data_IF_410571049387
#
_entry.id   IF_410571049387
#
_cell.length_a   1.000
_cell.length_b   1.000
_cell.length_c   1.000
_cell.angle_alpha   90.00
_cell.angle_beta   90.00
_cell.angle_gamma   90.00
#
_symmetry.space_group_name_H-M   'P 1'
#
loop_
_entity.id
_entity.type
_entity.pdbx_description
1 polymer ?
#
# COMPACT_ATOMS: atom_id res chain seq x y z
N UNK A 1 -15.19 -21.99 5.27
CA UNK A 1 -14.31 -20.98 5.77
C UNK A 1 -14.12 -19.83 4.41
N UNK A 2 -13.93 -19.07 4.32
CA UNK A 2 -13.04 -18.06 3.14
C UNK A 2 -11.50 -18.16 3.70
N UNK A 3 -10.69 -18.71 2.83
CA UNK A 3 -9.45 -18.60 3.25
C UNK A 3 -8.86 -17.27 3.10
N UNK A 4 -7.84 -16.94 3.80
CA UNK A 4 -6.88 -15.74 3.27
C UNK A 4 -7.18 -15.26 1.85
N UNK A 5 -6.62 -16.17 1.08
CA UNK A 5 -6.20 -16.25 -0.04
C UNK A 5 -7.86 -15.22 -0.91
N UNK A 6 -8.92 -15.56 -0.78
CA UNK A 6 -10.26 -15.23 -0.70
C UNK A 6 -10.02 -14.08 -0.29
N UNK A 7 -9.81 -13.46 1.01
CA UNK A 7 -10.07 -12.27 1.55
C UNK A 7 -9.31 -11.38 0.44
N UNK A 8 -8.21 -11.74 0.27
CA UNK A 8 -6.93 -10.74 -0.62
C UNK A 8 -7.49 -10.89 -2.37
N UNK A 9 -8.15 -12.10 -2.89
CA UNK A 9 -8.57 -11.67 -3.49
C UNK A 9 -8.99 -10.46 -4.49
N UNK A 10 -10.03 -10.07 -3.75
CA UNK A 10 -11.02 -8.94 -3.84
C UNK A 10 -10.21 -7.94 -4.15
N UNK A 11 -9.62 -6.96 -5.23
CA UNK A 11 -9.15 -5.81 -5.47
C UNK A 11 -9.85 -4.64 -4.19
N UNK A 12 -10.61 -4.13 -3.64
CA UNK A 12 -10.96 -3.10 -2.87
C UNK A 12 -10.59 -3.37 -1.03
N UNK A 13 -10.61 -4.65 -1.13
CA UNK A 13 -9.74 -4.91 0.35
C UNK A 13 -8.57 -4.93 0.42
N UNK A 14 -7.63 -5.19 -0.69
CA UNK A 14 -5.98 -4.82 -1.06
C UNK A 14 -6.07 -3.61 -0.95
N UNK A 15 -6.56 -2.81 -1.41
CA UNK A 15 -6.95 -0.77 -1.70
C UNK A 15 -7.14 -0.83 -0.08
N UNK A 16 -8.07 -1.71 1.15
CA UNK A 16 -8.10 -0.67 2.02
C UNK A 16 -6.61 -0.87 3.00
N UNK A 17 -6.43 -2.15 2.45
CA UNK A 17 -5.17 -2.98 3.39
C UNK A 17 -3.85 -1.92 3.03
N UNK A 18 -3.49 -1.67 2.33
CA UNK A 18 -2.32 -0.52 1.71
C UNK A 18 -2.71 0.84 2.28
N UNK A 19 -4.17 1.46 2.31
CA UNK A 19 -4.37 2.78 2.89
C UNK A 19 -4.06 2.43 4.11
N UNK A 20 -4.12 1.46 5.02
CA UNK A 20 -3.54 1.49 6.34
C UNK A 20 -2.29 1.06 7.20
N UNK A 21 -1.98 0.12 5.81
CA UNK A 21 -0.07 0.63 6.22
C UNK A 21 0.13 2.09 5.82
N UNK A 22 -0.19 2.63 4.39
CA UNK A 22 0.68 4.17 4.31
C UNK A 22 0.29 4.71 5.41
N UNK A 23 -0.83 4.54 6.17
CA UNK A 23 -1.14 5.07 7.63
C UNK A 23 -0.61 5.02 8.74
N UNK A 24 0.26 3.36 8.90
CA UNK A 24 0.86 3.10 9.93
C UNK A 24 2.26 4.06 9.81
N UNK A 25 2.57 3.65 8.58
CA UNK A 25 3.99 3.85 7.92
C UNK A 25 3.97 5.62 7.89
N UNK A 26 3.54 6.13 8.28
CA UNK A 26 3.09 7.97 8.64
C UNK A 26 3.42 8.75 7.61
N UNK A 27 3.15 8.01 6.00
CA UNK A 27 3.16 8.66 5.06
C UNK A 27 2.11 9.09 4.51
N UNK A 28 1.04 9.04 5.01
CA UNK A 28 -0.35 10.09 4.56
C UNK A 28 -0.29 11.52 6.06
N UNK A 29 0.65 11.31 6.79
CA UNK A 29 0.41 12.54 7.76
C UNK A 29 2.05 13.54 7.90
N UNK A 30 2.90 12.32 7.67
CA UNK A 30 4.23 12.79 8.56
C UNK A 30 4.55 12.91 9.45
N UNK A 31 3.77 12.84 10.27
CA UNK A 31 4.03 12.55 11.62
C UNK A 31 4.65 10.89 12.32
N UNK A 32 5.24 10.95 12.58
CA UNK A 32 5.86 9.90 13.30
C UNK A 32 4.69 9.32 14.13
N UNK A 33 4.49 8.32 14.31
CA UNK A 33 3.34 7.28 14.90
C UNK A 33 3.26 7.90 16.30
N UNK A 34 2.50 8.39 16.78
CA UNK A 34 1.20 7.87 17.85
C UNK A 34 0.28 6.90 17.45
N UNK A 35 -0.15 5.96 18.48
CA UNK A 35 -1.03 4.51 18.11
C UNK A 35 -2.02 5.51 17.46
N UNK A 36 -2.34 6.47 17.92
CA UNK A 36 -4.06 7.23 17.38
C UNK A 36 -3.57 7.34 15.92
N UNK A 37 -2.17 8.11 15.37
CA UNK A 37 -1.97 8.06 13.94
C UNK A 37 -2.07 7.02 12.91
N UNK A 38 -2.06 5.99 13.41
CA UNK A 38 -2.07 4.91 12.61
C UNK A 38 -3.55 3.87 12.18
N UNK A 39 -4.61 4.96 13.06
CA UNK A 39 -5.77 4.55 12.77
C UNK A 39 -6.52 5.61 11.15
N UNK A 40 -7.43 5.13 10.88
CA UNK A 40 -8.63 5.81 9.79
C UNK A 40 -9.88 5.22 10.34
N UNK A 41 -10.85 6.59 10.14
CA UNK A 41 -12.14 6.36 10.50
C UNK A 41 -12.82 6.04 9.02
N UNK A 42 -13.92 5.29 8.90
CA UNK A 42 -14.55 5.17 7.69
C UNK A 42 -15.01 6.22 6.89
N UNK A 43 -14.97 7.25 7.42
CA UNK A 43 -15.34 8.57 6.49
C UNK A 43 -13.90 9.09 5.45
N UNK A 44 -12.58 8.84 6.44
CA UNK A 44 -11.39 8.76 5.87
C UNK A 44 -10.89 7.76 4.38
N UNK A 45 -11.50 6.95 4.76
CA UNK A 45 -11.20 5.56 3.58
C UNK A 45 -12.15 5.82 2.29
N UNK A 46 -13.55 6.46 2.51
CA UNK A 46 -14.35 6.73 1.29
C UNK A 46 -13.85 8.23 0.65
N UNK A 47 -13.61 9.04 1.63
CA UNK A 47 -12.87 10.15 0.62
C UNK A 47 -11.40 9.42 0.06
N UNK A 48 -10.84 8.85 0.28
CA UNK A 48 -9.67 8.09 -0.66
C UNK A 48 -9.77 7.59 -1.12
N UNK A 49 -10.51 6.20 -0.93
CA UNK A 49 -10.70 5.48 -2.15
C UNK A 49 -11.84 5.88 -3.05
N UNK A 50 -12.73 6.85 -3.24
CA UNK A 50 -13.76 7.56 -3.98
C UNK A 50 -14.69 6.28 -4.38
N UNK A 51 -15.06 5.43 -3.18
CA UNK A 51 -16.31 4.19 -2.74
C UNK A 51 -17.18 5.19 -1.88
N UNK A 52 -18.45 4.55 -1.80
CA UNK A 52 -19.39 4.38 -1.08
C UNK A 52 -19.25 3.76 0.67
N UNK A 53 -19.63 4.74 1.49
CA UNK A 53 -19.52 4.08 2.89
C UNK A 53 -19.82 2.80 3.15
N UNK A 54 -21.01 2.07 2.30
CA UNK A 54 -21.65 0.82 2.54
C UNK A 54 -20.59 0.11 2.06
N UNK A 55 -20.27 -0.08 0.82
CA UNK A 55 -19.40 -0.65 0.29
C UNK A 55 -17.71 -0.73 1.09
N UNK A 56 -17.64 0.26 1.52
CA UNK A 56 -16.32 0.31 2.64
C UNK A 56 -16.69 -0.60 3.88
N UNK A 57 -17.49 -0.27 4.77
CA UNK A 57 -18.03 -1.05 5.69
C UNK A 57 -18.45 -2.81 5.48
N UNK A 58 -18.31 -2.78 4.32
CA UNK A 58 -18.89 -4.21 4.45
C UNK A 58 -17.41 -5.27 3.82
N UNK A 59 -16.38 -4.43 3.34
CA UNK A 59 -15.02 -5.00 3.25
C UNK A 59 -14.25 -5.22 5.14
N UNK A 60 -14.56 -3.97 5.16
CA UNK A 60 -13.75 -4.03 6.52
C UNK A 60 -14.57 -5.05 7.73
N UNK A 61 -15.65 -4.93 7.35
CA UNK A 61 -16.43 -6.32 8.18
C UNK A 61 -15.81 -7.42 7.80
N UNK A 62 -15.41 -7.94 6.70
CA UNK A 62 -14.28 -9.27 6.45
C UNK A 62 -13.23 -9.03 6.61
N UNK A 63 -12.82 -8.04 6.71
CA UNK A 63 -11.37 -7.76 6.85
C UNK A 63 -11.10 -8.22 8.57
N UNK A 64 -12.14 -7.64 9.25
CA UNK A 64 -12.30 -7.66 10.81
C UNK A 64 -12.49 -9.51 11.42
N UNK A 65 -13.09 -9.97 10.35
CA UNK A 65 -13.69 -11.24 10.74
C UNK A 65 -12.14 -12.36 10.10
N UNK A 66 -11.91 -11.98 9.39
CA UNK A 66 -10.41 -12.57 9.28
C UNK A 66 -9.07 -12.07 9.86
N UNK A 67 -9.20 -11.05 11.14
CA UNK A 67 -8.19 -10.79 11.85
C UNK A 67 -7.13 -9.93 11.29
N UNK A 68 -7.12 -9.12 10.05
CA UNK A 68 -6.77 -8.12 9.30
C UNK A 68 -6.59 -7.06 9.50
N UNK A 69 -7.96 -6.42 10.01
CA UNK A 69 -8.09 -4.91 10.92
C UNK A 69 -8.50 -4.88 12.14
N UNK A 70 -7.99 -4.23 13.07
CA UNK A 70 -8.44 -4.02 14.33
C UNK A 70 -9.32 -2.36 14.64
N UNK A 71 -10.84 -2.92 15.23
CA UNK A 71 -11.70 -1.87 15.58
C UNK A 71 -11.27 -0.76 16.53
N UNK A 72 -10.72 0.55 16.50
CA UNK A 72 -11.52 1.13 18.30
C UNK A 72 -12.69 1.79 18.03
N UNK A 73 -13.84 1.78 19.01
CA UNK A 73 -14.97 2.64 19.01
C UNK A 73 -14.04 3.52 19.93
N UNK A 74 -14.64 5.34 19.77
CA UNK A 74 -14.59 6.26 20.17
C UNK A 74 -15.87 6.86 19.97
N UNK A 75 -16.61 7.11 20.70
CA UNK A 75 -18.12 7.93 20.83
C UNK A 75 -18.87 6.87 19.46
N UNK A 76 -19.35 7.57 18.59
CA UNK A 76 -19.87 7.31 17.60
C UNK A 76 -19.22 6.60 16.22
N UNK A 77 -17.82 7.23 16.32
CA UNK A 77 -16.82 6.77 15.16
C UNK A 77 -16.27 5.47 15.61
N UNK A 78 -15.97 4.76 14.41
CA UNK A 78 -15.16 3.67 14.72
C UNK A 78 -14.08 3.78 13.66
N UNK A 79 -12.59 3.82 14.05
CA UNK A 79 -11.04 3.98 14.13
C UNK A 79 -10.50 2.42 13.50
N UNK A 80 -10.18 2.30 12.45
CA UNK A 80 -9.55 1.15 12.39
C UNK A 80 -8.13 0.97 11.89
N UNK A 81 -7.52 -0.32 12.20
CA UNK A 81 -6.06 0.08 11.82
C UNK A 81 -5.41 -2.01 11.58
N UNK A 82 -4.63 -1.62 10.42
CA UNK A 82 -3.71 -2.57 10.44
C UNK A 82 -3.16 -3.70 11.37
N UNK A 83 -3.48 -5.00 11.31
CA UNK A 83 -3.13 -5.90 12.10
C UNK A 83 -2.27 -6.75 10.70
N UNK A 84 -1.12 -6.74 10.83
CA UNK A 84 -0.10 -7.19 9.37
C UNK A 84 -0.12 -8.63 9.95
N UNK A 85 0.19 -9.12 11.35
CA UNK A 85 0.13 -11.09 11.65
C UNK A 85 -0.46 -12.43 10.88
N UNK A 86 -1.53 -11.90 10.30
CA UNK A 86 -2.25 -13.11 9.57
C UNK A 86 -1.52 -12.71 8.16
N UNK A 87 -1.30 -12.09 7.78
CA UNK A 87 -0.68 -11.72 6.44
C UNK A 87 1.20 -12.15 6.28
N UNK A 88 1.51 -12.79 7.62
CA UNK A 88 2.73 -12.85 7.75
C UNK A 88 2.62 -15.26 7.56
N UNK A 89 1.69 -15.17 7.14
CA UNK A 89 1.51 -16.95 7.01
C UNK A 89 1.57 -16.71 5.44
N UNK A 90 0.86 -15.60 4.79
CA UNK A 90 0.87 -15.14 3.39
C UNK A 90 2.80 -15.03 3.00
N UNK A 91 2.74 -14.52 3.19
CA UNK A 91 4.36 -14.31 3.15
C UNK A 91 5.17 -15.46 3.33
N UNK A 92 5.71 -16.09 4.42
CA UNK A 92 6.05 -17.87 4.55
C UNK A 92 5.59 -18.52 3.47
N UNK A 93 4.24 -18.54 2.93
CA UNK A 93 3.80 -19.12 1.78
C UNK A 93 4.49 -18.77 0.69
N UNK A 94 4.77 -17.49 0.38
CA UNK A 94 5.17 -16.91 -0.90
C UNK A 94 6.67 -17.27 -1.22
N UNK A 95 7.14 -17.17 0.16
CA UNK A 95 8.54 -17.41 0.44
C UNK A 95 9.21 -19.13 0.08
N UNK A 96 8.22 -19.98 0.26
CA UNK A 96 8.17 -21.09 0.24
C UNK A 96 8.03 -21.82 -1.21
N UNK A 97 7.22 -20.93 -2.12
CA UNK A 97 7.09 -21.31 -3.49
C UNK A 97 7.77 -20.45 -4.21
N UNK A 98 8.06 -19.41 -4.11
CA UNK A 98 9.10 -18.54 -4.97
C UNK A 98 10.13 -18.03 -4.26
N UNK A 99 11.03 -18.99 -3.68
CA UNK A 99 12.35 -18.54 -2.81
C UNK A 99 13.36 -17.09 -2.84
N UNK A 100 13.77 -16.39 -2.66
CA UNK A 100 14.03 -15.14 -2.71
C UNK A 100 13.39 -13.56 -3.20
N UNK A 101 11.94 -14.12 -3.05
CA UNK A 101 11.19 -12.93 -2.95
C UNK A 101 10.76 -11.91 -1.87
N UNK A 102 11.66 -12.42 -0.93
CA UNK A 102 11.70 -11.49 0.30
C UNK A 102 12.38 -10.25 -0.42
N UNK A 103 11.93 -9.00 -0.95
CA UNK A 103 12.46 -7.62 -1.55
C UNK A 103 13.50 -7.14 -0.59
N UNK A 104 14.90 -7.74 -0.09
CA UNK A 104 16.08 -7.19 -0.22
C UNK A 104 15.93 -6.64 -2.05
N UNK A 105 16.14 -5.23 -2.08
CA UNK A 105 16.29 -4.32 -2.78
C UNK A 105 17.60 -5.08 -3.11
N UNK A 106 17.64 -5.46 -4.70
CA UNK A 106 19.07 -5.84 -4.55
C UNK A 106 20.16 -4.69 -4.56
N UNK A 107 21.29 -5.46 -3.67
CA UNK A 107 22.09 -4.32 -2.84
C UNK A 107 23.10 -3.47 -4.41
N UNK A 108 22.80 -2.23 -4.10
CA UNK A 108 23.36 -1.28 -5.31
C UNK A 108 24.46 -1.31 -5.87
N UNK A 109 24.89 -2.25 -6.93
CA UNK A 109 26.22 -1.96 -7.53
C UNK A 109 26.26 -1.25 -8.06
N UNK A 110 27.43 -0.16 -7.56
CA UNK A 110 27.87 1.24 -8.22
C UNK A 110 28.54 1.44 -9.63
N UNK A 111 28.22 -0.32 -10.12
CA UNK A 111 28.82 -0.56 -11.58
C UNK A 111 27.86 -0.95 -12.45
N UNK A 112 26.72 -0.69 -12.64
CA UNK A 112 25.46 -1.18 -12.98
C UNK A 112 24.69 0.30 -13.51
N UNK A 113 23.89 1.04 -14.90
CA UNK A 113 23.28 1.73 -14.55
C UNK A 113 21.80 0.88 -14.22
N UNK A 114 21.99 1.00 -12.87
CA UNK A 114 20.30 0.68 -12.09
C UNK A 114 19.63 1.64 -12.66
N UNK A 115 18.39 1.18 -13.53
CA UNK A 115 17.31 1.66 -13.71
C UNK A 115 16.12 0.82 -12.38
N UNK A 116 16.04 1.40 -11.78
CA UNK A 116 15.22 1.27 -10.58
C UNK A 116 13.83 1.33 -10.84
N UNK A 117 13.05 0.04 -11.20
CA UNK A 117 11.99 -0.11 -11.97
C UNK A 117 10.77 -0.20 -10.36
N UNK A 118 11.44 -0.10 -9.13
CA UNK A 118 10.67 -0.44 -8.43
C UNK A 118 10.65 0.96 -7.44
N UNK A 119 9.63 1.89 -7.45
CA UNK A 119 7.91 1.46 -7.54
C UNK A 119 7.19 2.04 -8.64
N UNK A 120 7.81 1.58 -10.06
CA UNK A 120 7.52 1.80 -11.40
C UNK A 120 6.77 2.56 -11.88
N UNK A 121 6.03 2.80 -10.41
CA UNK A 121 4.82 3.72 -11.22
C UNK A 121 4.88 5.24 -11.41
N UNK A 122 5.27 5.66 -10.57
CA UNK A 122 5.90 6.92 -9.96
C UNK A 122 7.14 7.69 -10.99
N UNK A 123 8.40 6.83 -10.86
CA UNK A 123 9.43 7.67 -11.59
C UNK A 123 9.71 7.60 -13.21
N UNK A 124 9.02 6.61 -13.74
CA UNK A 124 9.07 6.47 -15.01
C UNK A 124 8.68 8.16 -15.81
N UNK A 125 7.44 8.36 -14.89
CA UNK A 125 6.99 10.01 -15.74
C UNK A 125 7.45 10.95 -15.49
N UNK A 126 8.84 10.55 -14.41
CA UNK A 126 9.43 11.68 -13.93
C UNK A 126 11.15 11.90 -15.12
N UNK A 127 11.79 10.56 -15.27
CA UNK A 127 12.71 9.99 -15.93
C UNK A 127 12.18 10.90 -17.47
N UNK A 128 11.41 10.24 -18.39
CA UNK A 128 10.74 10.36 -19.17
C UNK A 128 10.73 11.75 -19.36
N UNK A 129 10.51 12.36 -18.87
CA UNK A 129 10.06 13.92 -18.98
C UNK A 129 11.32 14.79 -18.86
N UNK A 130 12.53 14.54 -18.41
CA UNK A 130 13.64 15.26 -18.43
C UNK A 130 14.61 14.67 -19.64
N UNK A 131 14.58 13.08 -19.58
CA UNK A 131 14.93 12.93 -21.28
C UNK A 131 14.29 13.87 -22.40
N UNK A 132 12.90 14.04 -22.32
CA UNK A 132 12.48 14.58 -23.26
C UNK A 132 12.97 16.37 -23.51
N UNK A 133 12.75 16.85 -22.09
CA UNK A 133 14.16 17.73 -22.25
C UNK A 133 14.89 18.66 -22.44
N UNK A 134 16.09 17.28 -22.26
CA UNK A 134 16.74 17.32 -22.83
C UNK A 134 17.81 17.27 -24.23
N UNK A 135 16.67 16.39 -25.29
CA UNK A 135 16.27 16.30 -26.55
C UNK A 135 15.63 17.49 -27.37
N UNK A 136 14.62 18.08 -26.30
CA UNK A 136 14.34 19.31 -26.95
C UNK A 136 14.99 20.42 -27.17
N UNK A 137 16.48 20.42 -25.87
CA UNK A 137 17.51 21.44 -26.16
C UNK A 137 18.68 20.91 -27.27
N UNK A 138 18.44 19.95 -27.18
CA UNK A 138 19.58 19.25 -28.82
C UNK A 138 19.28 19.74 -30.25
N UNK A 139 17.74 19.70 -30.33
CA UNK A 139 16.89 19.47 -31.95
C UNK A 139 16.54 21.22 -31.91
N UNK A 140 16.54 21.93 -30.98
CA UNK A 140 16.61 23.22 -30.84
C UNK A 140 17.66 24.04 -31.78
N UNK A 141 18.88 23.30 -31.84
CA UNK A 141 20.08 24.07 -32.22
C UNK A 141 20.14 23.48 -33.50
N UNK A 142 19.62 23.19 -34.36
CA UNK A 142 19.61 23.04 -35.53
C UNK A 142 18.75 23.73 -36.64
#
# INVERSE_FOLDING_TARGET
MADLFDVLAEPTRRDLLQLLRERADGRLTGVESDAEANEMSVGEMVERLGITQPTVSKHLKVLREHGLVHVRENGQHRYYSLVPEPLRDVEDWLDHIAPGHTATPPSFRPDMPYVDLWPAGYQIGTAVGQVRKQLDGLLGRF
#
